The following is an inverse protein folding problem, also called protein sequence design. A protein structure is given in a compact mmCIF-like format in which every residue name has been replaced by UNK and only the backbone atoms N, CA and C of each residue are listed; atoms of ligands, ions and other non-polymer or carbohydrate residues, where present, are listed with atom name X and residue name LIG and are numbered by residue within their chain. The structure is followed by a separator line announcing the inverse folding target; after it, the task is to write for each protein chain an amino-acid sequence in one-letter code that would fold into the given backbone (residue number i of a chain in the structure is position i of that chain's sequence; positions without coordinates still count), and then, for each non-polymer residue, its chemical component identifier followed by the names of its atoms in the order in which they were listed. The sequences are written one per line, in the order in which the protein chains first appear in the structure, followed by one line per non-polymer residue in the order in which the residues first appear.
data_IF_082965438826
#
_entry.id   IF_082965438826
#
_cell.length_a   1.000
_cell.length_b   1.000
_cell.length_c   1.000
_cell.angle_alpha   90.00
_cell.angle_beta   90.00
_cell.angle_gamma   90.00
#
_symmetry.space_group_name_H-M   'P 1'
#
loop_
_entity.id
_entity.type
_entity.pdbx_description
1 polymer ?
#
# COMPACT_ATOMS: atom_id res chain seq x y z
N UNK A 1 -27.32 -6.48 11.69
CA UNK A 1 -26.60 -6.12 12.09
C UNK A 1 -26.38 -4.79 11.94
N UNK A 2 -26.36 -3.82 12.56
CA UNK A 2 -25.82 -2.48 12.38
C UNK A 2 -24.37 -2.05 12.88
N UNK A 3 -23.68 -2.03 11.29
CA UNK A 3 -22.02 -1.38 11.62
C UNK A 3 -22.28 -0.25 12.14
N UNK A 4 -21.65 -0.52 13.39
CA UNK A 4 -21.09 1.11 14.21
C UNK A 4 -20.42 1.76 13.43
N UNK A 5 -20.37 2.82 13.26
CA UNK A 5 -19.20 3.89 12.81
C UNK A 5 -18.62 3.91 13.71
N UNK A 6 -17.23 3.82 13.31
CA UNK A 6 -16.00 4.02 13.70
C UNK A 6 -15.85 5.53 14.63
N UNK A 7 -15.33 5.22 15.53
CA UNK A 7 -15.48 6.79 16.41
C UNK A 7 -14.08 7.62 16.27
N UNK A 8 -14.86 9.19 16.72
CA UNK A 8 -13.62 10.19 15.82
C UNK A 8 -12.44 9.99 16.52
N UNK A 9 -12.06 9.37 18.00
CA UNK A 9 -11.42 8.62 18.86
C UNK A 9 -9.99 7.79 18.16
N UNK A 10 -10.29 7.37 16.99
CA UNK A 10 -9.45 5.71 16.65
C UNK A 10 -8.81 6.25 15.30
N UNK A 11 -8.20 8.00 14.73
CA UNK A 11 -7.83 8.02 13.66
C UNK A 11 -6.23 7.85 14.23
N UNK A 12 -5.68 6.98 13.23
CA UNK A 12 -3.76 6.75 13.66
C UNK A 12 -3.36 8.11 13.17
N UNK A 13 -2.75 9.11 14.52
CA UNK A 13 -2.17 9.98 14.63
C UNK A 13 -0.57 9.85 14.27
N UNK A 14 0.18 10.25 13.29
CA UNK A 14 1.00 9.95 12.96
C UNK A 14 2.19 11.67 12.61
N UNK A 15 3.05 11.83 13.86
CA UNK A 15 3.65 12.46 13.72
C UNK A 15 4.64 13.54 11.89
N UNK A 16 4.55 14.86 12.11
CA UNK A 16 5.40 14.92 10.28
C UNK A 16 6.32 14.02 9.59
N UNK A 17 7.03 13.51 10.57
CA UNK A 17 7.99 12.42 9.94
C UNK A 17 7.80 11.36 9.39
N UNK A 18 6.81 10.95 10.23
CA UNK A 18 6.51 9.59 10.17
C UNK A 18 4.85 9.97 8.72
N UNK A 19 4.48 10.49 8.94
CA UNK A 19 3.55 11.39 7.76
C UNK A 19 4.38 11.02 6.33
N UNK A 20 5.77 11.63 6.75
CA UNK A 20 6.83 11.85 5.31
C UNK A 20 7.00 10.52 4.63
N UNK A 21 7.50 9.41 6.03
CA UNK A 21 7.41 7.85 5.84
C UNK A 21 6.39 7.29 5.06
N UNK A 22 4.95 7.19 5.70
CA UNK A 22 4.19 6.64 5.25
C UNK A 22 4.11 7.27 3.37
N UNK A 23 3.95 8.88 3.46
CA UNK A 23 3.24 9.02 1.95
C UNK A 23 4.77 8.37 0.74
N UNK A 24 6.28 8.60 1.34
CA UNK A 24 6.98 8.06 0.30
C UNK A 24 6.71 6.72 0.16
N UNK A 25 6.13 5.77 0.95
CA UNK A 25 5.76 4.32 1.05
C UNK A 25 4.58 4.27 -0.06
N UNK A 26 3.61 5.06 -0.24
CA UNK A 26 2.43 4.94 -1.48
C UNK A 26 2.92 4.78 -2.74
N UNK A 27 2.10 4.26 -3.30
CA UNK A 27 2.26 3.19 -4.20
C UNK A 27 3.28 2.21 -4.35
N UNK A 28 4.02 1.69 -3.35
CA UNK A 28 5.43 0.51 -3.51
C UNK A 28 5.01 -0.44 -3.34
N UNK A 29 4.79 -1.10 -4.16
CA UNK A 29 4.41 -2.82 -4.49
C UNK A 29 5.67 -3.46 -3.80
N UNK A 30 5.09 -4.73 -3.45
CA UNK A 30 5.88 -5.85 -3.14
C UNK A 30 6.80 -5.44 -1.98
N UNK A 31 6.81 -4.27 -1.34
CA UNK A 31 7.44 -4.05 0.07
C UNK A 31 8.97 -3.62 -0.35
N UNK A 32 9.04 -3.09 -1.38
CA UNK A 32 10.26 -2.49 -1.83
C UNK A 32 10.56 -3.05 -3.44
N UNK A 33 9.84 -3.85 -4.10
CA UNK A 33 10.58 -4.65 -5.16
C UNK A 33 10.35 -3.83 -6.09
N UNK A 34 9.44 -3.05 -6.32
CA UNK A 34 9.47 -1.98 -7.54
C UNK A 34 9.69 -0.73 -7.68
N UNK A 35 10.53 0.06 -6.34
CA UNK A 35 10.85 0.60 -5.83
C UNK A 35 11.79 1.52 -7.04
N UNK A 36 11.11 2.66 -7.68
CA UNK A 36 12.18 3.32 -8.31
C UNK A 36 13.49 4.16 -7.41
N UNK A 37 14.67 4.39 -8.21
CA UNK A 37 15.95 4.81 -7.67
C UNK A 37 15.60 5.70 -6.31
N UNK A 38 14.47 7.15 -7.60
CA UNK A 38 14.35 8.39 -6.52
C UNK A 38 13.07 8.04 -4.90
N UNK A 39 12.45 6.92 -5.54
CA UNK A 39 11.43 6.74 -3.95
C UNK A 39 12.40 5.94 -3.62
N UNK A 40 12.94 4.95 -3.26
CA UNK A 40 13.97 4.53 -2.53
C UNK A 40 15.21 5.36 -1.68
N UNK A 41 15.22 6.64 -2.38
CA UNK A 41 16.17 7.86 -1.70
C UNK A 41 15.12 8.47 -0.73
N UNK A 42 13.88 8.90 -1.39
CA UNK A 42 12.86 9.28 -0.62
C UNK A 42 13.00 8.60 0.46
N UNK A 43 12.50 6.99 0.72
CA UNK A 43 12.05 6.46 1.68
C UNK A 43 13.47 6.37 2.84
N UNK A 44 14.28 6.20 2.49
CA UNK A 44 15.29 6.06 3.25
C UNK A 44 15.91 7.69 4.24
N UNK A 45 15.73 8.73 3.11
CA UNK A 45 15.87 9.97 4.05
C UNK A 45 14.26 10.01 4.80
N UNK A 46 13.17 9.27 4.76
CA UNK A 46 12.50 9.77 5.80
C UNK A 46 12.45 8.49 7.10
N UNK A 47 13.26 7.73 6.46
CA UNK A 47 13.76 6.75 7.75
C UNK A 47 15.22 7.46 8.51
N UNK A 48 15.91 7.86 8.01
CA UNK A 48 16.89 8.77 8.91
C UNK A 48 16.21 9.61 9.64
N UNK A 49 15.49 10.49 8.83
CA UNK A 49 15.07 11.50 9.25
C UNK A 49 14.25 11.49 11.19
N UNK A 50 13.40 10.03 11.09
CA UNK A 50 12.67 9.36 12.24
C UNK A 50 13.62 8.73 13.16
N UNK A 51 15.22 7.89 12.97
CA UNK A 51 16.31 7.65 13.53
C UNK A 51 16.85 8.88 13.79
N UNK A 52 17.00 9.77 13.43
CA UNK A 52 17.67 11.44 14.06
C UNK A 52 16.55 11.86 15.45
N UNK A 53 15.09 11.74 14.93
CA UNK A 53 14.32 12.18 15.93
C UNK A 53 14.16 11.84 16.96
N UNK A 54 14.60 10.47 17.37
CA UNK A 54 14.77 9.75 18.18
C UNK A 54 13.20 9.29 19.12
N UNK A 55 12.23 8.77 18.89
CA UNK A 55 11.56 8.19 19.55
C UNK A 55 11.71 7.60 20.77
N UNK A 56 10.93 6.30 20.99
CA UNK A 56 10.98 5.77 22.39
C UNK A 56 12.19 5.14 22.78
N UNK A 57 12.74 6.16 23.78
CA UNK A 57 14.35 5.84 24.59
C UNK A 57 14.10 4.33 25.21
N UNK A 58 14.70 3.37 24.57
CA UNK A 58 14.61 1.90 24.93
C UNK A 58 13.54 1.35 24.70
N UNK A 59 13.52 1.29 23.06
CA UNK A 59 12.63 0.51 22.50
C UNK A 59 11.95 -0.39 22.91
N UNK A 60 12.69 -1.21 23.51
CA UNK A 60 12.89 -2.89 23.71
C UNK A 60 12.26 -2.66 25.15
N UNK A 61 12.37 -2.48 26.19
CA UNK A 61 11.82 -2.00 27.49
C UNK A 61 10.32 -1.63 27.06
N UNK A 62 9.68 -0.71 26.15
CA UNK A 62 8.58 -0.42 26.53
C UNK A 62 7.68 -1.35 25.82
N UNK A 63 6.43 -1.42 26.36
CA UNK A 63 5.30 -2.16 26.20
C UNK A 63 4.69 -1.97 24.46
N UNK A 64 5.18 -0.89 24.27
CA UNK A 64 4.57 -0.26 22.92
C UNK A 64 5.86 -1.36 21.82
N UNK A 65 6.16 -1.88 21.99
CA UNK A 65 6.66 -2.73 21.10
C UNK A 65 6.52 -4.54 21.07
N UNK A 66 5.59 -4.57 21.71
CA UNK A 66 4.91 -5.98 21.79
C UNK A 66 3.66 -5.93 20.78
N UNK A 67 3.08 -6.97 20.31
CA UNK A 67 2.26 -7.36 19.20
C UNK A 67 2.67 -7.36 17.96
N UNK A 68 1.75 -7.37 17.14
CA UNK A 68 1.81 -7.72 15.91
C UNK A 68 2.04 -6.70 14.77
N UNK A 69 3.26 -6.54 13.86
CA UNK A 69 3.86 -5.56 13.42
C UNK A 69 3.72 -6.18 11.91
N UNK A 70 2.70 -5.33 10.75
CA UNK A 70 2.70 -5.65 9.52
C UNK A 70 4.14 -5.20 9.10
N UNK A 71 4.45 -5.49 8.21
CA UNK A 71 5.77 -5.23 7.01
C UNK A 71 5.27 -4.70 5.73
N UNK A 72 5.55 -3.31 5.93
CA UNK A 72 4.81 -1.98 5.08
C UNK A 72 6.29 -2.15 4.14
N UNK A 73 7.34 -1.84 4.57
CA UNK A 73 8.51 -2.10 3.49
C UNK A 73 9.85 -2.49 4.03
N UNK A 74 10.47 -3.16 3.14
CA UNK A 74 12.22 -3.43 3.54
C UNK A 74 13.03 -3.49 2.01
N UNK A 75 14.02 -3.41 3.12
CA UNK A 75 15.33 -3.20 1.48
C UNK A 75 15.58 -5.12 1.47
N UNK A 76 16.11 -5.35 0.29
CA UNK A 76 16.79 -6.76 0.22
C UNK A 76 18.18 -6.22 -0.39
N UNK A 77 18.87 -6.18 0.59
CA UNK A 77 20.68 -6.72 0.42
C UNK A 77 20.75 -8.04 -0.15
N UNK A 78 21.08 -8.13 -1.65
CA UNK A 78 21.90 -9.73 -2.07
C UNK A 78 22.39 -10.61 -0.93
N UNK A 79 21.93 -10.42 0.24
CA UNK A 79 22.47 -10.99 1.90
C UNK A 79 21.40 -11.45 2.35
N UNK A 80 20.01 -11.13 1.84
CA UNK A 80 18.90 -11.33 2.34
C UNK A 80 18.51 -13.24 2.27
N UNK A 81 17.63 -13.99 3.43
CA UNK A 81 17.31 -15.01 3.24
C UNK A 81 16.69 -15.50 1.86
N UNK A 82 16.76 -16.65 1.80
CA UNK A 82 15.72 -16.88 0.34
C UNK A 82 14.40 -17.29 0.76
N UNK A 83 13.95 -17.37 2.00
CA UNK A 83 12.51 -17.39 2.72
C UNK A 83 12.03 -15.94 2.21
N UNK A 84 13.19 -14.94 3.09
CA UNK A 84 12.86 -13.61 2.40
C UNK A 84 11.93 -13.35 1.33
N UNK A 85 13.14 -13.35 0.20
CA UNK A 85 13.15 -13.34 -1.07
C UNK A 85 12.30 -13.98 -1.66
N UNK A 86 11.42 -14.90 -1.14
CA UNK A 86 10.53 -16.04 -1.86
C UNK A 86 8.89 -15.64 -1.81
N UNK A 87 9.15 -15.40 -0.29
CA UNK A 87 7.75 -15.10 -0.05
C UNK A 87 7.47 -13.13 0.21
N UNK A 88 8.28 -12.20 0.59
CA UNK A 88 8.44 -10.93 0.41
C UNK A 88 7.59 -10.28 -1.49
N UNK A 89 8.45 -11.40 -2.17
CA UNK A 89 8.08 -11.29 -3.42
C UNK A 89 6.60 -10.97 -4.31
N UNK A 90 5.65 -11.64 -2.95
CA UNK A 90 3.95 -12.15 -3.04
C UNK A 90 2.83 -11.02 -2.85
N UNK A 91 2.88 -10.65 -3.51
CA UNK A 91 1.92 -8.75 -3.32
C UNK A 91 0.80 -9.07 -2.39
N UNK A 92 0.24 -10.28 -2.47
CA UNK A 92 -1.33 -10.82 -1.86
C UNK A 92 -0.69 -11.43 0.16
N UNK A 93 0.32 -11.74 -0.49
CA UNK A 93 0.77 -12.30 1.21
C UNK A 93 1.11 -10.98 2.33
N UNK A 94 0.04 -10.93 3.71
CA UNK A 94 0.64 -10.16 3.98
C UNK A 94 2.15 -11.00 5.41
N UNK A 95 2.67 -10.05 5.32
CA UNK A 95 3.70 -10.60 6.36
C UNK A 95 3.73 -9.86 7.53
N UNK A 96 3.65 -10.35 8.88
CA UNK A 96 3.93 -9.60 9.72
C UNK A 96 5.06 -10.29 10.78
N UNK A 97 5.54 -9.65 11.79
CA UNK A 97 6.37 -9.96 13.05
C UNK A 97 6.24 -9.57 14.29
N UNK A 98 5.21 -10.87 14.77
CA UNK A 98 4.87 -11.11 16.35
C UNK A 98 6.01 -11.14 16.93
N UNK A 99 5.67 -9.39 18.11
CA UNK A 99 7.22 -9.23 19.08
C UNK A 99 6.34 -9.57 20.56
N UNK A 100 7.16 -10.54 21.39
CA UNK A 100 6.33 -10.63 22.89
C UNK A 100 7.69 -10.93 23.39
N UNK A 101 8.27 -9.51 24.28
CA UNK A 101 9.58 -9.88 24.92
C UNK A 101 9.30 -9.89 26.34
N UNK A 102 8.50 -9.64 27.09
CA UNK A 102 8.05 -9.35 28.47
C UNK A 102 6.94 -10.57 29.00
N UNK A 103 7.30 -11.76 28.11
CA UNK A 103 6.95 -12.97 28.60
C UNK A 103 7.41 -14.17 29.52
N UNK A 104 7.15 -15.22 29.43
CA UNK A 104 8.05 -16.58 30.33
C UNK A 104 8.99 -17.12 29.20
N UNK A 105 8.44 -17.09 28.37
CA UNK A 105 8.83 -17.52 26.68
C UNK A 105 8.97 -16.36 26.05
N UNK A 106 10.27 -15.44 25.67
CA UNK A 106 10.12 -14.36 24.81
C UNK A 106 10.40 -14.89 23.71
N UNK A 107 9.74 -14.05 22.58
CA UNK A 107 9.50 -14.94 21.15
C UNK A 107 9.84 -13.52 20.26
N UNK A 108 10.28 -13.55 19.16
CA UNK A 108 10.19 -13.29 17.79
C UNK A 108 9.74 -14.11 16.73
N UNK A 109 8.35 -13.99 15.92
CA UNK A 109 7.42 -14.89 15.16
C UNK A 109 7.15 -13.77 14.01
N UNK A 110 8.01 -14.36 12.94
CA UNK A 110 7.31 -14.22 11.65
C UNK A 110 6.65 -15.03 10.92
N UNK A 111 5.32 -14.10 10.25
CA UNK A 111 4.28 -14.53 10.21
C UNK A 111 3.86 -14.31 8.74
N UNK A 112 3.90 -15.47 7.53
CA UNK A 112 3.63 -15.44 6.00
C UNK A 112 1.88 -15.53 6.11
N UNK A 113 1.07 -14.46 6.20
CA UNK A 113 -0.41 -14.64 5.76
C UNK A 113 -0.78 -14.85 3.99
N UNK A 114 -1.32 -16.15 4.46
CA UNK A 114 -1.08 -16.20 2.72
C UNK A 114 -2.18 -15.65 2.12
N UNK A 115 -3.83 -16.16 3.29
CA UNK A 115 -4.89 -15.14 2.70
C UNK A 115 -5.66 -16.10 4.08
N UNK A 116 -7.01 -14.97 4.32
CA UNK A 116 -7.84 -15.59 5.40
C UNK A 116 -8.18 -16.95 5.11
N UNK A 117 -8.41 -17.43 3.83
CA UNK A 117 -9.01 -18.17 3.38
C UNK A 117 -8.03 -19.61 3.62
N UNK A 118 -6.59 -19.53 2.90
CA UNK A 118 -5.54 -20.46 2.71
C UNK A 118 -5.43 -21.20 4.19
N UNK A 119 -4.37 -19.58 4.99
CA UNK A 119 -3.75 -20.02 5.96
C UNK A 119 -2.97 -18.70 6.13
N UNK A 120 -1.70 -19.82 6.99
CA UNK A 120 -0.07 -19.11 7.32
C UNK A 120 0.89 -19.68 7.55
N UNK A 121 2.24 -19.30 6.68
CA UNK A 121 3.70 -19.80 7.63
C UNK A 121 3.63 -18.89 8.58
N UNK A 122 4.22 -19.68 9.72
CA UNK A 122 4.64 -19.27 11.27
C UNK A 122 6.36 -19.71 11.40
N UNK A 123 7.19 -18.78 11.21
CA UNK A 123 8.45 -19.06 12.30
C UNK A 123 8.97 -18.43 13.79
N UNK A 124 9.11 -19.03 14.65
CA UNK A 124 8.86 -18.62 15.64
C UNK A 124 10.47 -18.45 16.05
N UNK A 125 11.39 -17.73 16.82
CA UNK A 125 12.37 -17.38 17.57
C UNK A 125 12.33 -17.38 18.95
N UNK A 126 13.19 -17.99 19.69
CA UNK A 126 13.04 -17.58 21.27
C UNK A 126 14.29 -16.71 21.01
N UNK A 127 13.89 -15.45 22.19
CA UNK A 127 14.99 -14.16 22.16
C UNK A 127 14.83 -13.85 23.45
N UNK A 128 16.04 -12.62 23.07
CA UNK A 128 16.11 -12.16 24.42
C UNK A 128 16.71 -10.40 24.46
N UNK A 129 16.47 -9.42 24.99
CA UNK A 129 17.02 -8.30 24.96
C UNK A 129 18.33 -8.00 24.96
N UNK A 130 19.54 -7.19 24.27
CA UNK A 130 20.62 -7.19 24.69
C UNK A 130 20.99 -6.08 25.61
N UNK A 131 20.80 -4.75 25.18
CA UNK A 131 20.82 -3.31 25.58
C UNK A 131 20.08 -2.41 25.11
N UNK A 132 18.61 -2.73 25.14
CA UNK A 132 17.46 -1.44 24.94
C UNK A 132 17.03 -1.20 23.99
N UNK A 133 18.24 -1.36 22.21
CA UNK A 133 17.30 -1.67 21.22
C UNK A 133 17.45 -2.49 20.11
N UNK A 134 18.40 -3.57 20.64
CA UNK A 134 18.76 -5.09 20.31
C UNK A 134 17.83 -6.25 20.83
N UNK A 135 16.94 -6.34 19.78
CA UNK A 135 16.63 -7.77 20.43
C UNK A 135 16.74 -9.25 19.89
N UNK A 136 18.06 -9.79 20.59
CA UNK A 136 18.42 -11.19 19.75
C UNK A 136 17.66 -12.53 20.10
N UNK A 137 17.60 -13.11 18.80
CA UNK A 137 16.70 -14.06 18.30
C UNK A 137 17.30 -15.69 17.95
N UNK A 138 16.71 -16.25 17.80
CA UNK A 138 17.62 -17.76 17.55
C UNK A 138 15.86 -18.62 17.32
N UNK A 139 16.12 -18.99 15.57
CA UNK A 139 15.00 -19.50 15.28
C UNK A 139 14.97 -20.99 15.77
N UNK A 140 13.72 -21.16 16.37
CA UNK A 140 13.33 -22.63 16.80
C UNK A 140 12.54 -24.16 16.19
N UNK A 141 11.05 -23.00 15.78
CA UNK A 141 10.20 -23.96 15.33
C UNK A 141 9.73 -23.27 14.08
N UNK A 142 8.94 -23.72 13.61
CA UNK A 142 7.98 -23.43 12.19
C UNK A 142 7.04 -24.14 11.66
N UNK A 143 5.83 -23.94 11.26
CA UNK A 143 4.43 -24.86 10.87
C UNK A 143 3.69 -23.47 10.11
N UNK A 144 3.43 -24.48 8.99
CA UNK A 144 2.25 -24.35 8.11
C UNK A 144 1.17 -24.45 9.22
N UNK A 145 -0.14 -23.28 8.75
CA UNK A 145 -1.55 -23.71 9.26
C UNK A 145 -2.55 -22.79 8.16
N UNK A 146 -3.23 -24.42 7.71
CA UNK A 146 -3.98 -24.32 6.93
C UNK A 146 -5.61 -24.24 7.55
N UNK A 147 -6.50 -23.79 7.26
CA UNK A 147 -7.46 -23.76 7.47
C UNK A 147 -8.29 -24.97 7.09
N UNK A 148 -8.08 -25.31 5.62
CA UNK A 148 -8.99 -26.80 5.42
C UNK A 148 -7.97 -27.74 5.98
N UNK A 149 -7.28 -28.01 6.75
CA UNK A 149 -6.53 -29.02 7.98
C UNK A 149 -6.45 -28.50 9.54
N UNK A 150 -7.32 -29.73 10.32
CA UNK A 150 -7.49 -29.91 12.07
C UNK A 150 -5.87 -29.91 12.12
N UNK A 151 -5.01 -29.97 11.65
CA UNK A 151 -3.67 -30.13 11.90
C UNK A 151 -2.78 -29.12 11.15
N UNK A 152 -1.22 -28.82 11.87
CA UNK A 152 -0.31 -27.79 11.52
C UNK A 152 0.46 -29.03 11.18
N UNK A 153 0.92 -28.17 9.39
CA UNK A 153 2.09 -29.10 8.82
C UNK A 153 3.90 -28.52 9.24
N UNK A 154 4.39 -29.06 9.99
CA UNK A 154 5.90 -28.66 10.70
C UNK A 154 6.29 -28.41 9.12
N UNK A 155 7.04 -27.24 9.39
CA UNK A 155 8.37 -26.93 8.22
C UNK A 155 9.27 -27.24 7.89
N UNK A 156 9.55 -27.88 7.19
CA UNK A 156 10.88 -28.87 6.92
C UNK A 156 12.22 -28.72 7.20
N UNK A 157 12.41 -27.76 8.55
CA UNK A 157 13.74 -26.97 8.31
C UNK A 157 14.31 -27.82 10.00
N UNK A 158 15.37 -27.91 9.85
CA UNK A 158 15.99 -28.59 11.32
C UNK A 158 16.67 -27.74 11.57
N UNK A 159 15.89 -26.72 12.37
CA UNK A 159 16.78 -25.34 13.07
C UNK A 159 17.91 -26.06 14.23
N UNK A 160 17.65 -26.96 14.76
CA UNK A 160 19.03 -27.60 15.27
C UNK A 160 20.44 -27.70 15.37
N UNK A 161 20.25 -28.32 13.51
CA UNK A 161 21.54 -28.31 13.15
C UNK A 161 21.69 -27.16 12.15
N UNK A 162 21.12 -26.05 12.30
CA UNK A 162 21.68 -25.01 11.95
C UNK A 162 22.70 -23.82 12.50
N UNK A 163 22.87 -24.72 13.56
CA UNK A 163 24.04 -23.62 14.75
C UNK A 163 23.68 -22.36 14.62
N UNK A 164 24.51 -21.31 14.19
CA UNK A 164 24.81 -19.95 14.20
C UNK A 164 23.81 -18.91 12.98
N UNK A 165 23.39 -20.28 12.18
CA UNK A 165 22.60 -19.50 10.91
C UNK A 165 21.14 -19.40 11.39
N UNK A 166 20.85 -20.14 12.30
CA UNK A 166 19.45 -20.25 12.86
C UNK A 166 19.17 -18.57 13.73
N UNK A 167 20.15 -17.93 14.17
CA UNK A 167 20.59 -17.25 15.05
C UNK A 167 20.83 -15.23 14.28
N UNK A 168 20.16 -14.45 14.59
CA UNK A 168 20.08 -13.10 14.45
C UNK A 168 19.98 -12.19 15.88
N UNK A 169 19.85 -11.08 14.87
CA UNK A 169 19.32 -9.65 16.12
C UNK A 169 18.54 -8.86 15.19
N UNK A 170 17.94 -8.08 15.73
CA UNK A 170 17.08 -7.12 15.12
C UNK A 170 17.55 -5.83 15.69
N UNK A 171 17.79 -4.82 15.59
CA UNK A 171 18.15 -3.45 16.40
C UNK A 171 16.64 -2.11 16.12
N UNK A 172 16.16 -2.28 17.03
CA UNK A 172 14.72 -1.23 17.05
C UNK A 172 15.55 -0.24 16.78
N UNK A 173 15.44 0.51 15.90
CA UNK A 173 16.20 1.95 15.56
C UNK A 173 15.11 3.15 15.52
N UNK A 174 13.97 2.70 15.37
CA UNK A 174 12.84 3.93 16.11
C UNK A 174 11.50 3.06 16.34
N UNK A 175 11.22 3.53 17.57
CA UNK A 175 9.79 3.14 17.74
C UNK A 175 9.09 4.92 17.71
N UNK A 176 7.45 4.46 16.99
CA UNK A 176 6.52 5.95 17.16
C UNK A 176 6.30 5.85 18.90
N UNK A 177 5.98 7.05 19.31
CA UNK A 177 5.82 7.17 20.70
C UNK A 177 4.15 6.63 21.26
N UNK A 178 3.41 6.60 19.79
CA UNK A 178 1.90 6.17 19.26
C UNK A 178 2.18 4.42 19.50
N UNK A 179 3.53 3.56 19.04
CA UNK A 179 3.55 2.32 18.78
C UNK A 179 3.13 1.90 17.68
N UNK A 180 2.40 2.89 16.78
CA UNK A 180 2.05 2.85 15.48
C UNK A 180 3.02 2.62 14.09
N UNK A 181 4.50 3.10 14.69
CA UNK A 181 5.63 2.65 13.61
C UNK A 181 6.77 2.37 14.61
N UNK A 182 7.32 1.42 13.40
CA UNK A 182 8.79 0.58 13.72
C UNK A 182 9.64 0.60 12.97
N UNK A 183 10.71 0.57 13.33
CA UNK A 183 12.10 0.88 12.06
C UNK A 183 12.65 -0.31 12.88
N UNK A 184 13.07 -1.04 12.28
CA UNK A 184 14.30 -2.02 12.73
C UNK A 184 15.39 -2.31 10.98
N UNK A 185 16.73 -2.26 11.95
CA UNK A 185 17.43 -3.35 11.58
C UNK A 185 18.53 -4.38 11.21
N UNK A 186 18.37 -5.83 10.49
CA UNK A 186 18.07 -6.97 10.64
C UNK A 186 20.07 -6.90 10.57
N UNK A 187 20.31 -8.03 10.93
CA UNK A 187 21.91 -8.83 10.93
C UNK A 187 22.28 -8.59 10.01
N UNK A 188 21.57 -8.79 8.40
CA UNK A 188 22.38 -8.64 7.13
C UNK A 188 22.20 -7.09 6.08
N UNK A 189 22.13 -5.85 7.22
CA UNK A 189 22.06 -4.72 6.20
C UNK A 189 20.31 -4.45 6.27
N UNK A 190 18.98 -5.34 6.59
CA UNK A 190 17.90 -5.68 5.91
C UNK A 190 17.45 -3.92 6.45
N UNK A 191 16.97 -3.63 6.33
CA UNK A 191 15.68 -2.36 6.96
C UNK A 191 14.44 -2.91 7.28
N UNK A 192 13.62 -2.79 8.10
CA UNK A 192 12.48 -3.26 7.84
C UNK A 192 11.79 -1.58 8.36
N UNK A 193 10.54 -1.60 7.82
CA UNK A 193 9.29 -0.66 8.73
C UNK A 193 8.13 -1.39 8.76
N UNK A 194 7.67 -1.28 9.74
CA UNK A 194 6.73 -2.13 10.52
C UNK A 194 5.37 -1.24 10.66
N UNK A 195 4.14 -1.71 11.08
CA UNK A 195 3.12 -0.96 11.35
C UNK A 195 1.93 -1.60 12.13
N UNK A 196 1.96 -1.27 13.19
CA UNK A 196 0.70 -2.15 14.31
C UNK A 196 -1.08 -2.00 13.68
N UNK A 197 -1.60 -1.06 12.71
CA UNK A 197 -2.48 -0.43 11.98
C UNK A 197 -1.98 0.41 10.93
N UNK A 198 -2.77 -0.36 9.69
CA UNK A 198 -2.46 0.34 8.08
C UNK A 198 -3.54 1.25 8.78
N UNK A 199 -3.66 2.07 7.30
CA UNK A 199 -4.50 3.40 7.39
C UNK A 199 -5.14 2.75 6.24
N UNK A 200 -6.37 3.04 6.44
CA UNK A 200 -7.68 2.81 4.87
C UNK A 200 -6.75 3.20 3.77
N UNK A 201 -5.91 4.53 3.25
CA UNK A 201 -5.46 4.28 2.23
C UNK A 201 -4.32 3.11 1.78
N UNK A 202 -3.48 3.01 2.79
CA UNK A 202 -2.21 1.72 2.53
C UNK A 202 -3.40 0.71 2.55
N UNK A 203 -4.53 0.05 3.21
CA UNK A 203 -5.80 -0.93 2.71
C UNK A 203 -6.12 -0.68 1.38
N UNK A 204 -6.53 0.28 0.83
CA UNK A 204 -7.21 0.22 -0.65
C UNK A 204 -6.30 -0.18 -1.26
N UNK A 205 -4.92 0.72 -1.30
CA UNK A 205 -3.67 0.30 -2.58
C UNK A 205 -3.50 -1.07 -2.04
N UNK A 206 -3.38 -1.39 -0.97
CA UNK A 206 -2.68 -3.21 -1.01
C UNK A 206 -3.87 -3.74 -1.95
N UNK A 207 -5.43 -3.82 -1.75
CA UNK A 207 -6.52 -4.14 -2.55
C UNK A 207 -6.05 -4.15 -3.25
N UNK A 208 -6.08 -2.97 -4.35
CA UNK A 208 -6.27 -2.48 -5.75
C UNK A 208 -4.59 -3.57 -6.34
N UNK A 209 -3.53 -3.67 -5.47
CA UNK A 209 -2.46 -4.30 -5.78
C UNK A 209 -2.44 -5.90 -5.82
N UNK A 210 -2.97 -6.25 -4.90
CA UNK A 210 -3.65 -7.84 -5.16
C UNK A 210 -4.80 -8.18 -5.77
N UNK A 211 -5.70 -7.30 -5.97
CA UNK A 211 -6.86 -7.51 -6.60
C UNK A 211 -7.93 -8.32 -5.88
N UNK A 212 -7.34 -8.21 -4.72
CA UNK A 212 -8.34 -8.51 -4.07
C UNK A 212 -8.97 -7.51 -2.66
N UNK A 213 -10.16 -7.98 -2.78
CA UNK A 213 -11.03 -6.71 -1.85
C UNK A 213 -11.16 -5.68 -1.77
N UNK A 214 -10.92 -5.02 -2.97
CA UNK A 214 -11.15 -3.73 -3.61
C UNK A 214 -12.10 -2.92 -3.38
N UNK A 215 -13.65 -3.30 -3.60
CA UNK A 215 -14.61 -2.80 -3.64
C UNK A 215 -14.88 -2.42 -1.82
N UNK A 216 -14.30 -3.06 -1.12
CA UNK A 216 -14.42 -3.62 0.55
C UNK A 216 -13.76 -2.41 1.44
N UNK A 217 -12.29 -2.19 0.70
CA UNK A 217 -11.29 -1.10 0.95
C UNK A 217 -11.95 -0.03 0.14
N UNK A 218 -12.42 0.69 -0.93
CA UNK A 218 -12.91 1.58 -1.15
C UNK A 218 -13.90 1.54 -0.34
N UNK A 219 -15.27 1.19 0.22
CA UNK A 219 -15.88 1.34 0.75
C UNK A 219 -15.46 1.83 2.48
N UNK A 220 -14.97 1.06 3.15
CA UNK A 220 -13.47 1.43 4.11
C UNK A 220 -13.14 2.90 4.40
N UNK A 221 -12.64 3.07 3.13
CA UNK A 221 -11.71 4.27 3.20
C UNK A 221 -12.25 5.46 2.51
N UNK A 222 -13.58 5.27 1.80
CA UNK A 222 -14.59 6.32 1.79
C UNK A 222 -15.39 6.64 2.95
N UNK A 223 -16.07 5.55 3.89
CA UNK A 223 -16.63 5.63 5.59
C UNK A 223 -15.29 6.04 6.03
N UNK A 224 -14.41 5.91 6.08
CA UNK A 224 -13.57 6.61 7.07
C UNK A 224 -12.87 7.86 7.27
N UNK A 225 -12.70 8.55 5.81
CA UNK A 225 -12.80 10.06 5.52
C UNK A 225 -13.50 10.74 4.79
N UNK A 226 -14.92 10.42 5.50
CA UNK A 226 -16.04 11.27 5.14
C UNK A 226 -16.86 12.35 6.10
N UNK A 227 -15.30 13.24 6.19
CA UNK A 227 -15.62 14.47 7.06
C UNK A 227 -15.28 15.29 5.58
N UNK A 228 -15.97 16.23 4.98
CA UNK A 228 -16.43 17.24 4.35
C UNK A 228 -15.58 17.59 2.85
N UNK A 229 -14.43 16.41 2.71
CA UNK A 229 -14.13 16.86 1.45
C UNK A 229 -14.63 16.24 -0.19
N UNK A 230 -15.87 16.98 -0.46
CA UNK A 230 -16.67 17.00 -1.34
C UNK A 230 -15.31 18.66 -2.68
N UNK A 231 -14.59 17.65 -3.00
CA UNK A 231 -13.62 18.39 -3.64
C UNK A 231 -13.72 19.70 -4.29
N UNK A 232 -13.60 20.54 -3.93
CA UNK A 232 -13.74 21.87 -5.02
C UNK A 232 -12.95 21.67 -6.58
N UNK A 233 -13.97 22.06 -7.74
CA UNK A 233 -13.12 21.90 -8.85
C UNK A 233 -11.00 21.78 -8.99
N UNK A 234 -10.89 22.91 -8.04
CA UNK A 234 -9.09 22.82 -8.12
C UNK A 234 -8.78 21.73 -7.50
N UNK A 235 -9.30 21.25 -6.89
CA UNK A 235 -9.10 19.89 -5.99
C UNK A 235 -8.69 18.33 -6.99
N UNK A 236 -9.48 18.25 -8.26
CA UNK A 236 -9.34 17.85 -9.59
C UNK A 236 -8.29 18.22 -10.34
N UNK A 237 -7.73 19.93 -10.64
CA UNK A 237 -6.70 20.10 -11.46
C UNK A 237 -5.39 19.26 -11.35
N UNK A 238 -4.87 18.75 -12.12
CA UNK A 238 -3.35 18.20 -12.49
C UNK A 238 -3.70 16.85 -12.75
N UNK A 239 -2.30 16.14 -13.26
CA UNK A 239 -2.47 14.83 -13.99
C UNK A 239 -2.75 13.67 -12.59
N UNK A 240 -3.27 12.54 -13.34
CA UNK A 240 -3.69 11.62 -12.49
C UNK A 240 -3.83 9.99 -12.80
N UNK A 241 -2.90 9.58 -12.62
CA UNK A 241 -3.11 8.17 -13.12
C UNK A 241 -4.13 7.03 -12.92
N UNK A 242 -4.42 6.70 -13.31
CA UNK A 242 -5.28 5.49 -13.29
C UNK A 242 -5.09 4.04 -12.76
N UNK A 243 -5.35 3.55 -11.25
CA UNK A 243 -4.90 2.82 -10.64
C UNK A 243 -6.15 1.58 -10.96
N UNK A 244 -7.41 1.88 -10.90
CA UNK A 244 -8.18 0.58 -11.17
C UNK A 244 -9.22 1.00 -11.74
N UNK A 245 -10.32 0.31 -11.78
CA UNK A 245 -12.01 0.79 -12.56
C UNK A 245 -12.71 0.11 -12.61
N UNK A 246 -13.62 -0.36 -11.56
CA UNK A 246 -14.63 -1.91 -11.67
C UNK A 246 -15.39 -1.97 -12.96
N UNK A 247 -15.30 -3.67 -13.36
CA UNK A 247 -15.99 -3.80 -14.65
C UNK A 247 -17.21 -3.35 -14.69
N UNK A 248 -17.70 -2.60 -15.97
CA UNK A 248 -19.16 -2.09 -16.45
C UNK A 248 -19.00 -2.73 -17.86
N UNK A 249 -20.33 -3.56 -18.15
CA UNK A 249 -19.93 -4.19 -18.80
C UNK A 249 -20.73 -3.70 -20.43
N UNK A 250 -20.20 -3.07 -21.07
CA UNK A 250 -20.28 -2.19 -22.21
C UNK A 250 -19.07 -1.82 -22.96
N UNK A 251 -19.23 -1.57 -24.28
CA UNK A 251 -18.30 -1.47 -25.70
C UNK A 251 -17.97 -0.35 -25.19
N UNK A 252 -18.44 0.84 -24.83
CA UNK A 252 -17.60 2.14 -24.74
C UNK A 252 -15.84 2.70 -24.75
N UNK A 253 -15.88 3.50 -26.02
CA UNK A 253 -14.27 4.19 -25.06
C UNK A 253 -13.82 4.16 -23.66
N UNK A 254 -14.77 4.65 -22.75
CA UNK A 254 -14.72 4.76 -21.76
C UNK A 254 -14.22 3.10 -21.18
N UNK A 255 -15.13 2.48 -21.69
CA UNK A 255 -14.75 1.14 -21.47
C UNK A 255 -12.88 0.42 -21.41
N UNK A 256 -12.68 0.55 -23.01
CA UNK A 256 -11.31 0.36 -23.53
C UNK A 256 -10.53 0.96 -22.79
N UNK A 257 -10.82 2.40 -22.64
CA UNK A 257 -9.58 3.13 -21.66
C UNK A 257 -9.53 2.91 -20.21
N UNK A 258 -10.57 2.25 -19.65
CA UNK A 258 -10.11 1.77 -17.89
C UNK A 258 -9.22 0.64 -18.30
N UNK A 259 -9.26 -0.39 -19.38
CA UNK A 259 -8.17 -1.53 -19.29
C UNK A 259 -6.73 -0.98 -19.75
N UNK A 260 -6.74 0.31 -20.06
CA UNK A 260 -5.32 0.99 -20.48
C UNK A 260 -4.73 1.13 -19.10
N UNK A 261 -4.93 1.77 -18.08
CA UNK A 261 -4.63 2.24 -16.62
C UNK A 261 -3.82 3.35 -17.00
N UNK A 262 -4.53 4.30 -17.73
CA UNK A 262 -3.78 5.47 -18.75
C UNK A 262 -4.07 6.66 -17.53
N UNK A 263 -3.33 7.65 -17.87
CA UNK A 263 -3.31 9.41 -17.35
C UNK A 263 -4.27 10.10 -17.66
N UNK A 264 -5.05 10.68 -16.82
CA UNK A 264 -5.94 11.35 -16.69
C UNK A 264 -5.20 12.93 -16.38
N UNK A 265 -5.28 14.11 -17.52
CA UNK A 265 -4.59 15.90 -16.97
C UNK A 265 -5.77 16.61 -17.02
N UNK A 266 -6.32 17.40 -15.75
CA UNK A 266 -7.67 18.15 -15.75
C UNK A 266 -6.39 19.05 -15.49
N UNK A 267 -6.84 20.86 -16.39
CA UNK A 267 -6.52 21.97 -16.23
C UNK A 267 -7.48 22.76 -15.65
N UNK A 268 -7.02 24.25 -15.01
CA UNK A 268 -7.64 25.03 -14.55
C UNK A 268 -8.98 25.49 -15.56
N UNK A 269 -8.79 25.53 -16.49
CA UNK A 269 -9.92 25.94 -17.27
C UNK A 269 -10.87 24.63 -17.93
N UNK A 270 -11.00 23.44 -17.28
CA UNK A 270 -11.93 22.67 -17.93
C UNK A 270 -11.10 21.71 -18.65
N UNK A 271 -10.62 21.63 -19.38
CA UNK A 271 -9.79 20.92 -20.19
C UNK A 271 -9.59 19.85 -19.82
N UNK A 272 -9.75 18.25 -19.96
CA UNK A 272 -9.72 17.72 -19.92
C UNK A 272 -8.64 16.41 -20.92
N UNK A 273 -7.85 15.80 -20.52
CA UNK A 273 -7.33 14.66 -21.82
C UNK A 273 -7.13 13.54 -20.57
N UNK A 274 -7.17 12.01 -22.01
CA UNK A 274 -6.71 11.18 -20.70
C UNK A 274 -6.28 10.37 -22.49
N UNK A 275 -5.08 9.80 -22.03
CA UNK A 275 -3.68 9.25 -22.51
C UNK A 275 -3.92 8.06 -21.58
N UNK A 276 -3.13 7.25 -22.67
CA UNK A 276 -2.48 5.12 -22.27
C UNK A 276 -1.55 5.12 -23.24
N UNK A 277 -0.47 4.69 -22.55
CA UNK A 277 0.53 3.61 -24.14
C UNK A 277 -0.10 2.01 -24.10
N UNK A 278 -1.21 1.63 -25.60
CA UNK A 278 -1.78 0.72 -25.06
C UNK A 278 -0.85 -0.56 -25.51
N UNK A 279 0.41 0.07 -26.01
CA UNK A 279 2.02 -1.39 -27.02
C UNK A 279 3.27 -0.11 -26.64
N UNK A 280 4.42 -0.68 -26.42
CA UNK A 280 5.59 0.03 -26.54
C UNK A 280 5.65 1.01 -28.25
N UNK A 281 5.73 1.97 -28.03
CA UNK A 281 5.95 3.18 -29.06
C UNK A 281 4.65 3.56 -29.81
N UNK A 282 3.07 3.25 -29.28
CA UNK A 282 1.96 4.08 -29.04
C UNK A 282 1.74 4.63 -28.38
N UNK A 283 0.67 5.50 -28.56
CA UNK A 283 0.08 6.47 -27.62
C UNK A 283 -1.62 7.06 -28.05
N UNK A 284 -2.86 6.51 -27.75
CA UNK A 284 -3.63 6.77 -27.67
C UNK A 284 -4.19 8.34 -26.62
N UNK A 285 -4.45 9.18 -27.18
CA UNK A 285 -4.96 10.14 -26.42
C UNK A 285 -6.33 10.70 -26.84
N UNK A 286 -7.55 11.40 -25.98
CA UNK A 286 -8.46 11.77 -26.00
C UNK A 286 -8.87 12.94 -25.26
N UNK A 287 -9.42 13.72 -26.01
CA UNK A 287 -9.30 15.21 -25.25
C UNK A 287 -10.92 15.54 -25.22
N UNK A 288 -11.11 16.69 -24.16
CA UNK A 288 -12.55 16.93 -23.52
C UNK A 288 -12.32 18.25 -23.23
N UNK A 289 -13.48 18.38 -22.40
CA UNK A 289 -14.28 18.90 -21.79
C UNK A 289 -14.85 18.90 -20.12
N UNK A 290 -14.46 19.53 -19.09
CA UNK A 290 -14.89 18.90 -18.20
C UNK A 290 -15.89 19.70 -17.16
N UNK A 291 -17.29 20.24 -17.10
CA UNK A 291 -18.18 21.21 -16.99
C UNK A 291 -18.81 20.78 -15.58
N UNK A 292 -18.93 21.67 -14.09
CA UNK A 292 -19.44 21.12 -13.25
C UNK A 292 -21.34 21.72 -13.10
N UNK A 293 -21.82 20.36 -13.43
CA UNK A 293 -23.19 20.46 -12.82
C UNK A 293 -23.75 21.50 -11.69
N UNK A 294 -24.12 22.37 -12.41
CA UNK A 294 -24.88 23.87 -11.29
C UNK A 294 -25.78 23.04 -9.85
N UNK A 295 -26.39 22.06 -10.50
CA UNK A 295 -27.73 21.18 -9.80
C UNK A 295 -27.07 19.88 -9.39
N UNK A 296 -26.33 19.02 -9.41
CA UNK A 296 -25.49 17.95 -8.71
C UNK A 296 -24.32 18.36 -8.65
N UNK A 297 -23.67 17.55 -7.48
CA UNK A 297 -22.48 17.75 -7.84
C UNK A 297 -21.20 16.77 -8.53
N UNK A 298 -22.01 16.21 -9.56
CA UNK A 298 -21.54 16.04 -10.33
C UNK A 298 -20.51 16.93 -11.32
N UNK A 299 -19.84 16.22 -12.40
CA UNK A 299 -19.37 16.73 -13.68
C UNK A 299 -19.62 16.02 -14.78
N UNK A 300 -19.92 16.88 -15.74
CA UNK A 300 -20.06 16.27 -17.26
C UNK A 300 -18.70 16.32 -17.90
N UNK A 301 -18.30 15.09 -18.65
CA UNK A 301 -17.22 15.09 -19.30
C UNK A 301 -17.67 14.78 -20.53
N UNK A 302 -16.95 16.19 -21.51
CA UNK A 302 -17.51 15.77 -22.89
C UNK A 302 -16.05 15.41 -23.72
N UNK A 303 -16.17 14.11 -24.20
CA UNK A 303 -14.89 13.71 -24.81
C UNK A 303 -14.95 14.07 -26.32
N UNK A 304 -14.57 14.94 -27.42
CA UNK A 304 -14.85 15.00 -28.88
C UNK A 304 -14.10 14.25 -29.23
N UNK A 305 -12.22 14.66 -29.34
CA UNK A 305 -11.72 14.41 -30.47
C UNK A 305 -10.72 13.27 -29.58
N UNK A 306 -10.44 12.07 -30.80
CA UNK A 306 -9.12 11.18 -30.25
C UNK A 306 -8.37 11.25 -30.84
N UNK A 307 -6.77 11.10 -30.67
CA UNK A 307 -5.99 10.73 -31.47
C UNK A 307 -4.94 9.51 -30.95
N UNK A 308 -4.61 8.51 -32.57
CA UNK A 308 -3.97 7.60 -31.85
C UNK A 308 -2.50 7.57 -32.69
N UNK A 309 -1.63 7.16 -32.14
CA UNK A 309 -0.35 8.02 -32.41
C UNK A 309 0.75 6.53 -32.56
N UNK A 310 1.24 6.25 -33.83
CA UNK A 310 2.48 5.60 -33.58
C UNK A 310 3.85 5.55 -34.36
N UNK A 311 5.02 6.05 -33.60
CA UNK A 311 5.95 6.84 -33.86
C UNK A 311 5.51 8.39 -34.46
N UNK A 312 5.85 8.76 -35.74
CA UNK A 312 5.72 9.71 -36.37
C UNK A 312 4.36 10.21 -36.68
N UNK A 313 3.27 8.98 -37.43
CA UNK A 313 1.85 9.08 -37.49
C UNK A 313 0.99 8.97 -36.57
N UNK A 314 -0.02 10.15 -36.76
CA UNK A 314 -0.79 10.24 -35.73
C UNK A 314 -2.07 9.89 -36.89
N UNK A 315 -2.99 9.61 -36.25
CA UNK A 315 -4.72 8.96 -36.84
C UNK A 315 -5.54 9.91 -36.11
N UNK A 316 -6.21 10.63 -36.41
CA UNK A 316 -7.58 11.33 -35.56
C UNK A 316 -8.52 10.30 -35.56
N UNK A 317 -9.24 10.35 -34.47
CA UNK A 317 -10.65 9.30 -34.26
C UNK A 317 -11.93 10.36 -33.59
N UNK A 318 -12.99 10.07 -34.05
CA UNK A 318 -14.06 10.61 -33.45
C UNK A 318 -14.44 10.20 -32.11
N UNK A 319 -14.62 10.68 -31.18
CA UNK A 319 -15.14 10.16 -29.30
C UNK A 319 -16.40 10.51 -29.27
N UNK A 320 -17.05 11.84 -29.60
CA UNK A 320 -18.48 12.06 -29.46
C UNK A 320 -19.13 11.48 -28.09
N UNK A 321 -18.46 11.08 -26.64
CA UNK A 321 -18.94 10.86 -25.61
C UNK A 321 -18.66 11.79 -24.69
N UNK A 322 -20.09 12.02 -24.10
CA UNK A 322 -20.95 12.85 -22.74
C UNK A 322 -20.88 11.71 -21.52
N UNK A 323 -19.82 11.64 -20.51
CA UNK A 323 -20.01 11.12 -19.76
C UNK A 323 -20.44 11.50 -18.22
N UNK A 324 -21.05 10.96 -16.91
CA UNK A 324 -21.43 11.71 -15.84
C UNK A 324 -20.37 11.39 -15.20
N UNK A 325 -19.44 11.99 -14.17
CA UNK A 325 -18.41 11.76 -13.13
C UNK A 325 -19.08 12.42 -11.77
N UNK A 326 -19.39 11.64 -11.13
CA UNK A 326 -19.30 11.93 -9.56
C UNK A 326 -18.05 11.58 -8.93
N UNK A 327 -17.40 12.48 -7.87
CA UNK A 327 -16.46 12.76 -7.23
C UNK A 327 -16.68 11.98 -5.91
N UNK A 328 -16.71 10.86 -5.38
CA UNK A 328 -16.87 10.12 -4.12
C UNK A 328 -16.08 10.69 -3.03
N UNK A 329 -14.55 10.93 -3.36
CA UNK A 329 -13.18 11.62 -2.60
C UNK A 329 -11.88 12.09 -3.56
N UNK A 330 -11.46 12.96 -3.02
CA UNK A 330 -10.62 13.68 -3.63
C UNK A 330 -9.95 14.24 -2.03
N UNK A 331 -8.28 14.15 -1.93
CA UNK A 331 -7.23 14.51 -2.02
C UNK A 331 -5.83 15.09 -2.56
N UNK A 332 -4.79 15.16 -2.19
CA UNK A 332 -3.93 15.66 -2.82
C UNK A 332 -3.28 14.86 -3.16
N UNK A 333 -3.66 13.18 -2.90
CA UNK A 333 -3.06 12.05 -3.45
C UNK A 333 -3.52 11.10 -4.33
N UNK A 334 -5.02 10.61 -3.57
CA UNK A 334 -6.41 9.69 -4.24
C UNK A 334 -7.35 10.36 -4.79
N UNK A 335 -7.34 10.28 -5.71
CA UNK A 335 -9.56 10.55 -6.24
C UNK A 335 -9.91 9.23 -6.59
N UNK A 336 -10.92 8.85 -5.88
CA UNK A 336 -11.96 8.13 -6.08
C UNK A 336 -13.24 8.82 -6.42
N UNK A 337 -13.81 8.23 -7.92
CA UNK A 337 -15.17 8.48 -8.54
C UNK A 337 -15.78 7.89 -9.45
N UNK A 338 -17.09 8.04 -9.56
CA UNK A 338 -17.76 6.84 -10.23
C UNK A 338 -18.12 7.71 -11.65
N UNK A 339 -17.80 6.99 -12.47
CA UNK A 339 -17.79 7.76 -14.29
C UNK A 339 -18.85 6.53 -15.04
N UNK A 340 -20.11 6.99 -14.88
CA UNK A 340 -21.29 6.00 -15.87
C UNK A 340 -21.36 4.52 -14.87
N UNK A 341 -21.68 4.60 -13.67
CA UNK A 341 -21.45 3.71 -12.85
C UNK A 341 -20.65 2.74 -12.03
N UNK A 342 -19.45 3.17 -12.90
CA UNK A 342 -18.16 2.76 -13.08
C UNK A 342 -17.36 3.05 -11.70
N UNK A 343 -17.19 2.40 -10.47
CA UNK A 343 -16.23 3.19 -9.87
C UNK A 343 -14.74 3.10 -10.59
N UNK A 344 -14.01 4.52 -10.24
CA UNK A 344 -12.51 4.30 -10.74
C UNK A 344 -11.79 4.91 -9.58
N UNK A 345 -10.68 4.28 -9.21
CA UNK A 345 -9.49 5.00 -8.31
C UNK A 345 -8.02 5.55 -9.15
N UNK A 346 -7.83 7.20 -8.82
CA UNK A 346 -7.14 7.28 -9.42
C UNK A 346 -5.63 7.74 -8.45
N UNK A 347 -4.42 7.84 -9.06
CA UNK A 347 -3.44 8.45 -7.74
C UNK A 347 -2.74 9.78 -8.89
N UNK A 348 -2.66 10.76 -7.45
CA UNK A 348 -2.19 11.77 -8.13
C UNK A 348 -0.77 12.24 -8.74
N UNK A 349 0.06 12.44 -10.08
CA UNK A 349 1.06 12.35 -10.40
C UNK A 349 2.17 13.20 -9.83
#
# INVERSE_FOLDING_TARGET
MVREKPSRSDQLVFTEPETKLIEALLGVQGRGRGVSSKQLQDVESAVQALEISKGVPDPTSSSMIEGSWQLIFTTRPGTASPIQRTFVAVDSFKIFQEVYLRTDDPRVTNVVKFSDLIGELRVEAGASIKDGKRILFRFDRAAFSFKFLPFKVPYPVPFRLLGDEAKGWLDTTYLSDTGNIRISKGNKGTTFVLQKATEPRQKLLSAISSGEGILEAIEEFTLYNKVDSKGDFRSLVGEWQLLWASESGGESWSDISRGLKGVQTIKEDGQVANWAVPFPGSRVTATGTLEENAKSKAYSVLMKEGVFQFGPLKLPFDVQENLVMEILYVDNKIRIGSIDKATVVHLRL
#
